data_IF_203297788244
#
_entry.id   IF_203297788244
#
_cell.length_a   1.000
_cell.length_b   1.000
_cell.length_c   1.000
_cell.angle_alpha   90.00
_cell.angle_beta   90.00
_cell.angle_gamma   90.00
#
_symmetry.space_group_name_H-M   'P 1'
#
loop_
_entity.id
_entity.type
_entity.pdbx_description
1 polymer ?
#
# COMPACT_ATOMS: atom_id res chain seq x y z
N UNK A 1 0.86 -7.39 21.01
CA UNK A 1 1.97 -7.44 20.11
C UNK A 1 0.52 -7.34 18.76
N UNK A 2 1.25 -6.86 18.07
CA UNK A 2 0.83 -6.41 16.74
C UNK A 2 1.13 -6.94 15.33
N UNK A 3 0.75 -7.97 14.79
CA UNK A 3 1.56 -8.42 13.65
C UNK A 3 0.80 -8.29 12.56
N UNK A 4 1.50 -7.96 11.50
CA UNK A 4 0.47 -7.29 10.06
C UNK A 4 1.15 -8.10 9.17
N UNK A 5 0.81 -8.61 7.82
CA UNK A 5 0.53 -9.52 7.19
C UNK A 5 1.67 -10.45 7.09
N UNK A 6 2.63 -10.48 6.70
CA UNK A 6 3.62 -11.66 7.00
C UNK A 6 4.45 -11.67 8.31
N UNK A 7 4.22 -10.69 8.73
CA UNK A 7 4.86 -10.49 9.74
C UNK A 7 4.20 -11.35 10.60
N UNK A 8 3.01 -12.03 10.84
CA UNK A 8 2.76 -13.15 11.23
C UNK A 8 3.72 -14.54 11.46
N UNK A 9 4.56 -14.65 10.36
CA UNK A 9 5.56 -15.24 10.70
C UNK A 9 6.42 -15.18 11.88
N UNK A 10 6.72 -14.29 11.88
CA UNK A 10 8.25 -13.85 12.88
C UNK A 10 7.21 -14.47 14.33
N UNK A 11 5.91 -13.55 14.83
CA UNK A 11 5.59 -14.47 15.76
C UNK A 11 4.66 -15.83 15.84
N UNK A 12 4.60 -16.56 15.13
CA UNK A 12 4.49 -17.87 14.98
C UNK A 12 5.52 -18.69 15.06
N UNK A 13 6.54 -18.52 14.17
CA UNK A 13 8.06 -18.79 14.53
C UNK A 13 8.66 -18.65 16.38
N UNK A 14 8.18 -17.69 16.99
CA UNK A 14 8.53 -17.93 18.62
C UNK A 14 7.50 -18.69 19.46
N UNK A 15 6.81 -19.09 18.56
CA UNK A 15 6.19 -20.14 19.53
C UNK A 15 4.61 -19.53 20.20
N UNK A 16 4.77 -18.02 20.12
CA UNK A 16 3.75 -17.21 20.99
C UNK A 16 2.33 -17.57 20.85
N UNK A 17 2.17 -18.15 18.98
CA UNK A 17 0.57 -18.13 18.62
C UNK A 17 0.17 -19.80 18.72
N UNK A 18 1.12 -20.71 19.21
CA UNK A 18 0.69 -21.86 19.14
C UNK A 18 -0.79 -22.04 20.50
N UNK A 19 -1.72 -22.30 19.60
CA UNK A 19 -2.81 -22.76 20.28
C UNK A 19 -3.89 -21.64 19.99
N UNK A 20 -3.29 -19.86 19.83
CA UNK A 20 -3.76 -19.14 19.47
C UNK A 20 -4.40 -18.95 17.78
N UNK A 21 -5.90 -18.13 18.06
CA UNK A 21 -6.45 -17.68 16.54
C UNK A 21 -5.79 -16.63 15.86
N UNK A 22 -5.41 -16.55 14.84
CA UNK A 22 -4.59 -15.93 13.83
C UNK A 22 -4.77 -15.45 12.29
N UNK A 23 -4.40 -14.49 11.95
CA UNK A 23 -4.51 -14.11 10.64
C UNK A 23 -3.61 -13.92 9.91
N UNK A 24 -3.16 -13.87 8.35
CA UNK A 24 -2.00 -13.41 7.97
C UNK A 24 -2.46 -12.92 6.50
N UNK A 25 -1.82 -12.37 5.56
CA UNK A 25 -2.07 -12.46 4.50
C UNK A 25 -2.35 -13.50 3.28
N UNK A 26 -3.34 -13.49 2.45
CA UNK A 26 -3.99 -14.58 2.03
C UNK A 26 -3.19 -15.75 1.17
N UNK A 27 -2.01 -14.92 0.63
CA UNK A 27 -0.40 -15.84 -0.18
C UNK A 27 0.22 -16.33 1.19
N UNK A 28 0.37 -16.49 2.51
CA UNK A 28 0.77 -16.70 3.42
C UNK A 28 0.14 -17.88 4.07
N UNK A 29 -0.68 -18.02 4.07
CA UNK A 29 -1.99 -18.92 4.58
C UNK A 29 -1.60 -19.99 4.57
N UNK A 30 -1.34 -20.78 3.42
CA UNK A 30 -0.99 -21.91 3.01
C UNK A 30 0.08 -22.40 3.74
N UNK A 31 1.71 -21.89 3.53
CA UNK A 31 2.52 -21.81 4.32
C UNK A 31 2.57 -21.90 5.80
N UNK A 32 2.07 -20.88 5.67
CA UNK A 32 1.92 -20.88 7.85
C UNK A 32 1.14 -21.92 8.39
N UNK A 33 -0.09 -22.11 7.45
CA UNK A 33 -0.59 -23.33 7.90
C UNK A 33 0.32 -24.97 8.03
N UNK A 34 0.57 -24.96 7.10
CA UNK A 34 2.01 -26.37 6.94
C UNK A 34 3.08 -26.42 7.92
N UNK A 35 3.80 -25.13 8.30
CA UNK A 35 4.75 -24.75 9.14
C UNK A 35 4.23 -24.39 10.85
N UNK A 36 3.24 -24.24 10.71
CA UNK A 36 2.95 -23.78 12.17
C UNK A 36 1.67 -24.37 12.38
N UNK A 37 1.37 -25.20 12.69
CA UNK A 37 -0.29 -26.28 12.37
C UNK A 37 -0.58 -26.47 13.70
N UNK A 38 -0.13 -25.02 14.34
CA UNK A 38 -0.32 -25.41 16.05
C UNK A 38 -1.25 -24.38 16.35
N UNK A 39 -1.40 -23.51 15.54
CA UNK A 39 -1.73 -22.15 15.30
C UNK A 39 -3.81 -22.48 14.39
N UNK A 40 -4.73 -21.70 14.84
CA UNK A 40 -5.95 -21.57 14.07
C UNK A 40 -5.62 -20.69 13.18
N UNK A 41 -5.46 -20.85 12.04
CA UNK A 41 -5.43 -20.12 10.98
C UNK A 41 -7.15 -19.62 10.44
N UNK A 42 -6.83 -17.84 10.70
CA UNK A 42 -8.00 -17.81 10.28
C UNK A 42 -8.46 -17.20 8.77
N UNK A 43 -8.89 -17.58 7.65
CA UNK A 43 -8.91 -16.82 6.24
C UNK A 43 -9.32 -16.29 6.05
N UNK A 44 -10.69 -15.77 6.76
CA UNK A 44 -11.89 -15.17 6.15
C UNK A 44 -12.14 -13.41 6.95
N UNK A 45 -10.65 -13.54 8.12
CA UNK A 45 -10.35 -12.46 9.00
C UNK A 45 -9.94 -10.99 8.23
N UNK A 46 -10.08 -9.90 8.56
CA UNK A 46 -9.45 -8.98 7.95
C UNK A 46 -8.24 -8.58 9.31
N UNK A 47 -8.78 -9.10 10.59
CA UNK A 47 -7.72 -9.13 11.69
C UNK A 47 -8.61 -10.02 12.85
N UNK A 48 -7.75 -10.43 13.42
CA UNK A 48 -7.98 -11.53 14.35
C UNK A 48 -7.14 -10.66 15.84
N UNK A 49 -8.00 -10.62 16.88
CA UNK A 49 -7.76 -10.42 18.58
C UNK A 49 -7.98 -11.45 19.43
N UNK A 50 -6.41 -12.57 19.96
CA UNK A 50 -6.51 -13.75 20.83
C UNK A 50 -5.85 -13.54 21.51
N UNK A 51 -6.17 -13.08 22.97
CA UNK A 51 -5.58 -12.47 24.35
C UNK A 51 -5.09 -11.15 24.00
N UNK A 52 -3.75 -11.06 24.11
CA UNK A 52 -2.43 -9.51 23.67
C UNK A 52 -2.13 -9.83 22.38
N UNK A 53 -2.38 -10.78 21.66
CA UNK A 53 -1.77 -10.58 20.22
C UNK A 53 -3.12 -10.66 19.19
N UNK A 54 -2.62 -9.67 18.71
CA UNK A 54 -3.22 -8.94 17.17
C UNK A 54 -2.81 -9.61 15.90
N UNK A 55 -3.33 -9.89 15.09
CA UNK A 55 -2.61 -10.49 13.56
C UNK A 55 -3.60 -9.73 12.45
N UNK A 56 -3.18 -9.30 11.89
CA UNK A 56 -3.90 -8.58 10.37
C UNK A 56 -3.40 -9.21 9.37
N UNK A 57 -4.26 -9.45 8.17
CA UNK A 57 -4.30 -9.65 6.96
C UNK A 57 -3.37 -9.12 6.35
N UNK A 58 -3.60 -8.42 4.93
CA UNK A 58 -3.11 -7.64 4.01
C UNK A 58 -3.10 -5.89 4.58
N UNK A 59 -2.29 -5.47 3.21
CA UNK A 59 -1.81 -3.97 3.63
C UNK A 59 -3.18 -3.07 4.03
N UNK A 60 -4.02 -3.44 3.59
CA UNK A 60 -5.53 -2.25 3.96
C UNK A 60 -5.87 -3.16 5.44
N UNK A 61 -5.96 -4.42 5.76
CA UNK A 61 -6.59 -4.74 6.64
C UNK A 61 -5.83 -4.31 7.76
N UNK A 62 -4.30 -3.88 8.00
CA UNK A 62 -4.29 -3.44 9.19
C UNK A 62 -3.72 -1.75 9.70
N UNK A 63 -5.40 -1.36 8.71
CA UNK A 63 -5.92 0.13 9.26
C UNK A 63 -6.67 -0.46 10.07
N UNK A 64 -7.62 -1.46 10.13
CA UNK A 64 -8.60 -2.15 10.59
C UNK A 64 -8.31 -2.69 12.48
N UNK A 65 -6.79 -3.57 12.38
CA UNK A 65 -6.34 -3.76 13.06
C UNK A 65 -5.64 -2.97 13.96
N UNK A 66 -4.92 -1.66 13.02
CA UNK A 66 -4.84 -0.76 14.02
C UNK A 66 -5.63 0.34 14.86
N UNK A 67 -7.02 0.50 13.78
CA UNK A 67 -7.97 1.31 15.08
C UNK A 67 -8.82 0.33 15.60
N UNK A 68 -8.79 -1.03 15.85
CA UNK A 68 -9.76 -1.81 16.82
C UNK A 68 -8.41 -1.53 18.16
N UNK A 69 -7.24 -1.23 17.68
CA UNK A 69 -6.32 -1.47 18.99
C UNK A 69 -6.13 0.22 19.60
N UNK A 70 -6.30 1.36 18.59
CA UNK A 70 -6.73 2.13 19.35
C UNK A 70 -7.92 2.47 20.13
N UNK A 71 -8.81 1.69 19.77
CA UNK A 71 -10.49 2.00 20.07
C UNK A 71 -10.05 1.05 21.74
N UNK A 72 -9.17 0.01 21.76
CA UNK A 72 -9.07 -0.75 22.50
C UNK A 72 -8.29 0.12 24.13
N UNK A 73 -7.07 0.33 23.20
CA UNK A 73 -6.04 1.17 24.62
C UNK A 73 -6.04 2.00 24.77
N UNK A 74 -7.17 3.19 24.29
CA UNK A 74 -7.17 4.41 23.84
C UNK A 74 -8.75 4.89 24.24
N UNK A 75 -9.17 5.01 23.31
CA UNK A 75 -10.61 5.82 23.24
C UNK A 75 -11.00 5.46 21.56
N UNK A 76 -12.60 4.84 21.92
CA UNK A 76 -13.08 4.95 20.59
C UNK A 76 -13.44 6.07 19.90
N UNK A 77 -13.67 7.12 20.20
CA UNK A 77 -13.69 8.39 19.81
C UNK A 77 -12.53 8.53 18.87
N UNK A 78 -11.42 8.55 19.40
CA UNK A 78 -9.90 8.89 18.83
C UNK A 78 -9.53 7.74 17.90
N UNK A 79 -9.97 6.73 17.70
CA UNK A 79 -10.16 5.50 16.60
C UNK A 79 -10.92 6.47 15.26
N UNK A 80 -12.12 6.63 15.75
CA UNK A 80 -13.32 7.21 14.86
C UNK A 80 -12.83 8.41 14.18
N UNK A 81 -12.28 9.47 15.23
CA UNK A 81 -11.83 10.61 14.52
C UNK A 81 -10.36 10.39 13.49
N UNK A 82 -9.82 9.41 13.82
CA UNK A 82 -8.90 9.13 12.64
C UNK A 82 -9.31 8.79 11.55
N UNK A 83 -9.92 7.15 11.51
CA UNK A 83 -10.43 7.05 10.53
C UNK A 83 -11.25 8.17 9.74
N UNK A 84 -12.03 9.08 10.19
CA UNK A 84 -12.87 10.12 9.70
C UNK A 84 -11.33 11.40 8.85
N UNK A 85 -10.59 11.05 9.75
CA UNK A 85 -9.40 11.82 9.34
C UNK A 85 -8.72 11.02 8.06
N UNK A 86 -8.56 10.14 7.74
CA UNK A 86 -7.83 9.43 6.58
C UNK A 86 -8.84 9.01 5.82
N UNK A 87 -10.29 9.62 6.04
CA UNK A 87 -11.58 8.96 4.83
C UNK A 87 -11.41 7.49 4.61
N UNK A 88 -11.13 6.76 5.90
CA UNK A 88 -10.99 4.94 5.73
C UNK A 88 -12.86 4.51 6.47
N UNK A 89 -12.98 4.19 5.94
CA UNK A 89 -14.63 3.06 6.36
C UNK A 89 -14.08 1.66 6.58
N UNK A 90 -14.14 1.50 8.00
CA UNK A 90 -13.43 0.21 8.93
C UNK A 90 -14.07 -1.30 8.55
N UNK A 91 -13.49 -2.02 7.60
CA UNK A 91 -14.05 -3.22 6.80
C UNK A 91 -13.92 -4.69 8.34
N UNK A 92 -15.08 -5.48 8.32
CA UNK A 92 -14.71 -6.45 9.05
C UNK A 92 -14.35 -7.87 8.65
N UNK A 93 -14.75 -8.02 7.50
CA UNK A 93 -14.82 -9.47 6.70
C UNK A 93 -13.86 -8.94 5.34
N UNK A 94 -12.83 -10.07 5.21
CA UNK A 94 -11.91 -10.02 3.86
C UNK A 94 -12.69 -11.25 3.00
N UNK A 95 -12.73 -11.00 1.49
CA UNK A 95 -13.45 -12.34 0.71
C UNK A 95 -12.74 -11.97 -0.48
N UNK A 96 -11.49 -12.38 -0.58
CA UNK A 96 -10.94 -12.66 -1.41
C UNK A 96 -10.64 -13.50 -2.39
N UNK A 97 -11.23 -14.05 -3.50
CA UNK A 97 -10.99 -15.34 -4.29
C UNK A 97 -9.57 -15.07 -5.28
N UNK A 98 -9.13 -15.43 -5.27
CA UNK A 98 -7.73 -15.57 -6.01
C UNK A 98 -7.80 -16.38 -6.91
N UNK A 99 -8.25 -16.65 -8.48
CA UNK A 99 -8.30 -17.60 -9.09
C UNK A 99 -6.89 -17.83 -10.03
N UNK A 100 -6.97 -18.78 -10.92
CA UNK A 100 -5.83 -19.55 -11.41
C UNK A 100 -5.75 -18.01 -12.43
N UNK A 101 -6.65 -17.37 -12.78
CA UNK A 101 -6.62 -16.76 -14.25
C UNK A 101 -5.42 -15.40 -13.84
N UNK A 102 -6.23 -14.79 -12.47
CA UNK A 102 -5.24 -13.62 -11.74
C UNK A 102 -3.71 -14.14 -11.65
N UNK A 103 -3.48 -15.36 -11.20
CA UNK A 103 -2.22 -15.53 -11.08
C UNK A 103 -1.56 -15.56 -12.41
N UNK A 104 -1.70 -16.33 -13.40
CA UNK A 104 -1.66 -16.69 -14.81
C UNK A 104 -1.47 -14.72 -15.37
N UNK A 105 -2.12 -13.74 -15.41
CA UNK A 105 -2.02 -12.35 -15.39
C UNK A 105 -0.75 -11.65 -14.84
N UNK A 106 -0.55 -12.12 -13.71
CA UNK A 106 0.34 -11.72 -13.09
C UNK A 106 1.57 -12.53 -13.84
N UNK A 107 2.05 -13.70 -13.80
CA UNK A 107 2.82 -14.52 -14.42
C UNK A 107 3.01 -13.98 -15.71
N UNK A 108 2.34 -13.85 -16.90
CA UNK A 108 2.17 -13.26 -17.59
C UNK A 108 3.56 -11.66 -18.04
N UNK A 109 2.71 -11.21 -17.02
CA UNK A 109 3.88 -9.33 -16.91
C UNK A 109 5.33 -9.63 -16.37
N UNK A 110 5.54 -10.74 -15.54
CA UNK A 110 6.43 -10.90 -15.43
C UNK A 110 7.74 -11.89 -16.24
N UNK A 111 7.13 -12.43 -16.88
CA UNK A 111 7.54 -13.32 -18.23
C UNK A 111 7.75 -12.37 -19.84
N UNK A 112 7.20 -11.49 -19.86
CA UNK A 112 7.04 -10.75 -20.99
C UNK A 112 7.31 -8.94 -20.17
N UNK A 113 8.81 -9.14 -20.16
CA UNK A 113 9.54 -7.61 -19.54
C UNK A 113 9.38 -6.30 -20.32
N UNK A 114 8.79 -6.53 -21.60
CA UNK A 114 8.65 -5.50 -22.80
C UNK A 114 7.17 -4.50 -22.28
N UNK A 115 7.95 -3.58 -22.20
CA UNK A 115 7.27 -2.64 -21.59
C UNK A 115 6.75 -1.94 -20.17
N UNK A 116 7.83 -2.12 -19.21
CA UNK A 116 7.84 -1.48 -18.13
C UNK A 116 8.10 -0.01 -17.92
N UNK A 117 7.38 0.70 -17.35
CA UNK A 117 7.20 1.82 -17.27
C UNK A 117 8.38 2.64 -16.39
N UNK A 118 9.24 2.98 -16.42
CA UNK A 118 9.89 4.41 -15.09
C UNK A 118 9.36 5.13 -14.73
N UNK A 119 8.76 4.54 -13.50
CA UNK A 119 7.74 6.17 -13.01
C UNK A 119 8.55 6.71 -11.71
N UNK A 120 9.19 8.20 -11.48
CA UNK A 120 9.74 8.36 -10.51
C UNK A 120 8.64 9.55 -9.87
N UNK A 121 8.04 9.32 -8.67
CA UNK A 121 7.12 9.89 -7.71
C UNK A 121 7.77 11.31 -6.93
N UNK A 122 7.17 12.38 -7.28
CA UNK A 122 7.42 13.66 -6.62
C UNK A 122 7.44 13.19 -5.28
N UNK A 123 8.13 13.77 -4.28
CA UNK A 123 7.82 13.98 -3.07
C UNK A 123 8.76 15.79 -2.71
N UNK A 124 7.50 16.28 -1.82
CA UNK A 124 7.85 17.49 -1.65
C UNK A 124 7.68 17.55 0.55
N UNK A 125 7.78 18.91 0.83
CA UNK A 125 7.76 18.92 2.45
C UNK A 125 6.45 18.97 2.46
N UNK A 126 5.71 18.60 3.68
CA UNK A 126 4.62 19.05 3.62
C UNK A 126 3.45 17.24 3.04
N UNK A 127 3.96 16.72 2.11
CA UNK A 127 3.19 15.74 1.59
C UNK A 127 2.67 14.79 2.53
N UNK A 128 1.17 14.32 2.35
CA UNK A 128 0.36 13.32 2.87
C UNK A 128 1.37 12.27 2.74
N UNK A 129 1.74 11.17 3.83
CA UNK A 129 2.47 10.33 4.13
C UNK A 129 1.43 8.82 3.18
N UNK A 130 0.02 8.75 4.01
CA UNK A 130 -0.53 8.16 3.52
C UNK A 130 -0.98 7.65 1.81
N UNK A 131 -0.77 9.35 1.15
CA UNK A 131 -0.47 8.77 0.09
C UNK A 131 0.52 8.63 -0.71
N UNK A 132 1.48 8.95 -0.32
CA UNK A 132 3.29 8.33 -0.92
C UNK A 132 3.04 6.63 -0.60
N UNK A 133 2.36 6.22 0.81
CA UNK A 133 2.50 4.84 0.55
C UNK A 133 1.39 4.12 -0.04
N UNK A 134 0.70 4.87 -0.20
CA UNK A 134 -0.37 4.10 -0.99
C UNK A 134 0.23 4.04 -2.64
N UNK A 135 0.68 5.51 -3.49
CA UNK A 135 1.04 5.15 -4.37
C UNK A 135 2.60 4.09 -4.73
N UNK A 136 3.49 4.17 -3.50
CA UNK A 136 4.74 3.55 -4.21
C UNK A 136 4.42 1.71 -3.32
N UNK A 137 3.06 1.53 -2.85
CA UNK A 137 2.90 0.02 -2.94
C UNK A 137 1.83 -0.72 -3.90
N UNK A 138 0.93 0.36 -4.41
CA UNK A 138 -0.03 0.04 -5.55
C UNK A 138 0.36 -0.12 -6.86
N UNK A 139 1.22 0.73 -7.21
CA UNK A 139 1.98 0.72 -8.89
C UNK A 139 2.70 -0.18 -9.08
N UNK A 140 3.49 -0.65 -8.12
CA UNK A 140 4.37 -1.69 -8.87
C UNK A 140 3.87 -2.76 -8.47
N UNK A 141 2.74 -2.94 -7.83
CA UNK A 141 1.95 -4.81 -8.13
C UNK A 141 1.27 -4.70 -9.17
N UNK A 142 0.57 -3.30 -10.17
CA UNK A 142 0.36 -3.53 -11.54
C UNK A 142 1.61 -4.62 -12.01
N UNK A 143 2.56 -4.64 -12.19
CA UNK A 143 3.79 -5.37 -12.69
C UNK A 143 4.23 -5.01 -13.51
N UNK A 144 3.50 -3.50 -14.35
CA UNK A 144 3.72 -2.63 -15.58
C UNK A 144 4.53 -1.61 -15.01
N UNK A 145 5.04 -1.07 -13.93
CA UNK A 145 5.91 -0.07 -13.68
C UNK A 145 6.69 -0.34 -12.32
N UNK A 146 7.81 0.36 -12.54
CA UNK A 146 9.12 0.24 -12.18
C UNK A 146 9.22 2.25 -10.79
N UNK A 147 8.74 2.17 -9.51
CA UNK A 147 9.14 3.06 -9.54
C UNK A 147 10.67 3.88 -8.52
N UNK A 148 10.87 4.98 -8.47
CA UNK A 148 11.75 5.35 -7.54
C UNK A 148 10.91 6.84 -7.25
N UNK A 149 11.47 7.31 -5.83
CA UNK A 149 11.01 8.93 -5.51
C UNK A 149 12.71 9.75 -6.11
N UNK A 150 11.84 10.93 -6.45
CA UNK A 150 12.40 12.23 -6.81
C UNK A 150 12.29 13.41 -6.09
N UNK A 151 12.97 14.71 -5.48
CA UNK A 151 12.70 15.94 -4.63
C UNK A 151 13.75 16.73 -5.93
N UNK A 152 13.52 18.23 -5.67
CA UNK A 152 14.72 18.96 -5.88
C UNK A 152 16.12 18.79 -5.99
N UNK A 153 16.57 18.08 -4.34
CA UNK A 153 17.66 17.32 -3.91
C UNK A 153 16.73 16.23 -3.01
N UNK A 154 18.43 15.75 -3.25
CA UNK A 154 18.31 14.58 -1.77
C UNK A 154 18.98 15.47 -0.39
N UNK A 155 17.71 15.95 -0.37
CA UNK A 155 17.49 16.56 1.44
C UNK A 155 16.61 15.76 1.98
N UNK A 156 16.37 15.97 3.65
CA UNK A 156 15.66 15.08 4.31
C UNK A 156 14.26 16.29 3.85
N UNK A 157 13.19 15.49 3.32
CA UNK A 157 11.57 15.61 3.40
C UNK A 157 10.71 16.02 4.59
N UNK A 158 10.17 16.47 5.31
CA UNK A 158 9.28 16.32 6.20
C UNK A 158 8.26 16.27 5.69
N UNK A 159 7.05 15.01 5.83
CA UNK A 159 6.03 14.77 5.63
C UNK A 159 4.93 15.59 6.40
N UNK A 160 3.75 15.68 6.35
CA UNK A 160 2.69 16.43 7.07
C UNK A 160 1.98 15.99 8.33
N UNK A 161 2.88 14.24 8.51
CA UNK A 161 2.94 14.09 10.13
C UNK A 161 3.96 13.58 10.61
N UNK A 162 5.21 14.36 9.89
CA UNK A 162 6.29 14.68 10.45
C UNK A 162 7.66 13.38 10.84
N UNK A 163 6.75 12.76 9.59
CA UNK A 163 7.82 10.95 9.15
C UNK A 163 8.86 12.15 8.47
N UNK A 164 9.92 11.35 8.53
CA UNK A 164 11.09 11.80 7.53
C UNK A 164 12.13 11.27 6.58
N UNK A 165 11.96 11.45 5.27
CA UNK A 165 12.34 10.67 4.48
C UNK A 165 13.81 11.34 3.21
N UNK A 166 14.46 10.64 2.92
CA UNK A 166 15.31 10.97 1.87
C UNK A 166 14.68 10.04 0.51
N UNK A 167 14.51 11.13 -0.83
CA UNK A 167 14.44 10.88 -1.84
C UNK A 167 15.63 10.26 -2.50
N UNK A 168 14.93 8.71 -3.34
CA UNK A 168 15.85 8.01 -4.01
C UNK A 168 17.20 9.25 -5.05
N UNK A 169 16.56 10.15 -5.94
CA UNK A 169 17.24 10.87 -6.45
C UNK A 169 17.07 12.47 -6.08
N UNK A 170 18.17 13.53 -6.46
CA UNK A 170 17.42 14.57 -6.81
C UNK A 170 17.23 14.54 -8.32
N UNK A 171 16.62 15.72 -8.77
CA UNK A 171 15.95 16.26 -10.04
C UNK A 171 17.01 15.75 -11.20
N UNK A 172 17.97 16.80 -10.42
CA UNK A 172 19.06 16.98 -11.48
C UNK A 172 20.48 15.56 -11.99
N UNK A 173 20.03 14.24 -10.91
CA UNK A 173 20.46 13.28 -10.56
C UNK A 173 19.67 11.96 -10.99
N UNK A 174 18.28 12.53 -11.64
CA UNK A 174 17.30 10.91 -12.30
C UNK A 174 17.70 10.91 -13.35
N UNK A 175 17.43 9.35 -13.55
CA UNK A 175 18.19 8.94 -14.60
C UNK A 175 16.84 9.18 -15.64
N UNK A 176 17.16 8.80 -16.41
CA UNK A 176 15.61 9.20 -17.81
C UNK A 176 14.79 8.03 -17.23
N UNK A 177 13.52 9.05 -17.05
CA UNK A 177 12.29 8.15 -16.93
C UNK A 177 10.98 8.01 -17.64
N UNK A 178 10.26 7.63 -18.09
CA UNK A 178 9.12 7.67 -18.67
C UNK A 178 7.40 9.05 -18.22
N UNK A 179 7.86 8.71 -17.01
CA UNK A 179 6.79 9.93 -16.35
C UNK A 179 7.78 10.41 -14.97
N UNK A 180 7.25 11.49 -14.60
CA UNK A 180 6.72 11.69 -12.86
C UNK A 180 5.50 11.77 -12.63
N UNK A 181 5.41 11.39 -11.37
CA UNK A 181 4.33 11.13 -10.58
C UNK A 181 3.59 12.45 -9.72
N UNK A 182 2.92 13.17 -9.62
CA UNK A 182 2.64 14.42 -8.81
C UNK A 182 1.50 13.85 -7.97
N UNK A 183 1.82 13.53 -6.92
CA UNK A 183 0.63 13.14 -5.65
C UNK A 183 -0.47 14.16 -5.71
N UNK A 184 0.16 15.86 -5.92
CA UNK A 184 -1.11 16.67 -5.84
C UNK A 184 -0.94 17.82 -7.29
N UNK A 185 -2.58 18.43 -7.15
CA UNK A 185 -2.33 19.50 -7.97
C UNK A 185 -1.12 20.51 -7.78
N UNK A 186 -0.55 21.01 -6.43
CA UNK A 186 0.39 22.10 -6.14
C UNK A 186 1.51 21.57 -6.57
N UNK A 187 1.99 19.84 -6.34
CA UNK A 187 3.00 19.73 -7.00
C UNK A 187 3.28 19.87 -8.39
N UNK A 188 2.42 19.18 -9.11
CA UNK A 188 1.81 18.95 -10.39
C UNK A 188 2.78 20.70 -11.04
N UNK A 189 1.82 21.59 -10.36
CA UNK A 189 2.27 23.01 -10.57
C UNK A 189 3.40 23.39 -10.30
N UNK A 190 4.41 23.26 -9.27
CA UNK A 190 5.73 23.50 -9.01
C UNK A 190 6.59 22.82 -10.10
N UNK A 191 5.91 21.71 -10.52
CA UNK A 191 7.37 20.74 -11.17
C UNK A 191 7.33 21.80 -12.56
N UNK A 192 5.80 21.54 -13.06
CA UNK A 192 5.53 22.83 -14.41
C UNK A 192 6.41 24.32 -14.61
N UNK A 193 6.28 24.67 -13.49
CA UNK A 193 7.16 26.13 -13.29
C UNK A 193 8.51 26.25 -13.43
N UNK A 194 8.99 24.58 -12.50
CA UNK A 194 10.62 24.55 -12.85
C UNK A 194 11.47 24.01 -14.19
N UNK A 195 10.00 23.84 -15.25
CA UNK A 195 10.33 23.49 -15.93
C UNK A 195 11.68 21.67 -15.91
N UNK A 196 11.44 21.22 -15.20
CA UNK A 196 11.92 19.75 -14.50
C UNK A 196 11.66 18.84 -15.58
N UNK A 197 10.18 18.93 -15.97
CA UNK A 197 9.61 17.74 -16.85
C UNK A 197 10.73 17.54 -18.61
N UNK A 198 11.87 17.68 -18.48
CA UNK A 198 12.28 18.24 -19.64
C UNK A 198 11.99 17.15 -21.12
N UNK A 199 12.09 15.91 -20.45
CA UNK A 199 11.35 15.42 -21.53
C UNK A 199 10.50 13.78 -21.43
N UNK A 200 10.37 13.58 -19.62
CA UNK A 200 9.62 12.65 -19.13
C UNK A 200 7.99 13.50 -18.93
N UNK A 201 7.06 12.53 -19.38
CA UNK A 201 5.36 13.16 -19.15
C UNK A 201 5.58 13.23 -17.53
N UNK A 202 4.45 14.08 -17.21
CA UNK A 202 4.05 14.88 -15.88
C UNK A 202 2.86 14.21 -15.88
N UNK A 203 2.72 13.09 -15.19
CA UNK A 203 1.76 12.87 -14.75
C UNK A 203 0.76 13.18 -13.05
N UNK A 204 -0.31 13.70 -13.06
CA UNK A 204 -1.12 13.74 -11.98
C UNK A 204 -1.84 12.94 -11.13
N UNK A 205 -1.61 12.81 -10.04
CA UNK A 205 -2.70 11.60 -9.37
C UNK A 205 -4.39 12.56 -9.71
N UNK A 206 -5.49 11.71 -10.39
CA UNK A 206 -6.81 12.22 -11.01
C UNK A 206 -7.53 12.69 -9.69
N UNK A 207 -7.65 12.02 -8.64
CA UNK A 207 -8.68 12.24 -7.46
C UNK A 207 -7.51 12.64 -6.51
N UNK A 208 -8.84 13.93 -5.43
CA UNK A 208 -8.37 14.95 -4.67
C UNK A 208 -8.98 13.76 -3.56
N UNK A 209 -10.14 13.36 -3.20
CA UNK A 209 -10.33 13.13 -2.15
C UNK A 209 -11.15 11.96 -2.17
N UNK A 210 -10.99 10.84 -0.89
CA UNK A 210 -11.03 9.93 -0.41
C UNK A 210 -9.52 9.26 0.44
N UNK A 211 -9.80 8.09 0.62
CA UNK A 211 -8.65 7.05 1.35
C UNK A 211 -7.63 6.80 0.05
N UNK A 212 -6.24 6.82 0.90
CA UNK A 212 -5.32 6.98 -0.24
C UNK A 212 -5.09 6.06 -0.88
N UNK A 213 -5.77 4.71 -0.77
CA UNK A 213 -5.48 3.18 -1.29
C UNK A 213 -6.65 3.52 -2.53
N UNK A 214 -7.58 3.83 -2.21
CA UNK A 214 -8.98 3.88 -3.03
C UNK A 214 -8.59 4.99 -4.60
N UNK A 215 -8.34 6.02 -3.81
CA UNK A 215 -7.35 7.20 -4.84
C UNK A 215 -6.58 6.51 -6.13
N UNK A 216 -5.70 5.94 -5.73
CA UNK A 216 -4.56 5.43 -6.02
C UNK A 216 -5.26 4.11 -7.44
N UNK A 217 -5.84 3.17 -6.64
CA UNK A 217 -6.79 2.04 -7.16
C UNK A 217 -7.62 2.98 -8.01
N UNK A 218 -8.29 3.61 -8.37
CA UNK A 218 -8.65 4.84 -9.20
C UNK A 218 -8.19 5.24 -10.31
N UNK A 219 -6.99 5.99 -10.10
CA UNK A 219 -6.04 6.08 -11.23
C UNK A 219 -5.14 5.36 -11.81
N UNK A 220 -5.09 4.29 -10.88
CA UNK A 220 -4.75 2.88 -11.81
C UNK A 220 -5.67 2.29 -12.74
N UNK A 221 -6.99 1.99 -12.15
CA UNK A 221 -7.88 1.88 -12.92
C UNK A 221 -8.62 2.75 -14.62
N UNK A 222 -7.65 4.18 -14.43
CA UNK A 222 -8.16 5.16 -15.77
C UNK A 222 -6.72 4.79 -16.35
N UNK A 223 -5.55 4.71 -15.75
CA UNK A 223 -4.70 4.49 -16.63
C UNK A 223 -4.18 3.00 -17.22
N UNK A 224 -4.24 2.36 -16.71
CA UNK A 224 -4.17 0.64 -16.80
C UNK A 224 -4.94 -0.09 -16.84
N UNK A 225 -6.13 0.47 -16.58
CA UNK A 225 -7.64 -0.50 -16.99
C UNK A 225 -8.37 -1.44 -15.60
N UNK A 226 -9.51 -1.53 -15.93
CA UNK A 226 -9.97 -2.20 -14.65
C UNK A 226 -9.87 -2.78 -14.15
N UNK A 227 -8.79 -4.41 -15.19
CA UNK A 227 -8.30 -5.40 -14.73
C UNK A 227 -6.95 -5.25 -13.89
N UNK A 228 -6.21 -4.44 -14.55
CA UNK A 228 -5.06 -3.77 -13.03
C UNK A 228 -5.47 -3.44 -12.18
N UNK A 229 -6.54 -2.82 -11.93
CA UNK A 229 -7.01 -2.05 -10.60
C UNK A 229 -7.49 -3.24 -9.74
N UNK A 230 -8.39 -4.19 -10.62
CA UNK A 230 -8.90 -5.46 -9.62
C UNK A 230 -7.60 -6.26 -9.62
N UNK A 231 -6.86 -6.45 -10.14
CA UNK A 231 -5.17 -6.96 -9.34
C UNK A 231 -4.57 -6.73 -7.84
N UNK A 232 -4.84 -5.43 -8.53
CA UNK A 232 -4.20 -4.75 -7.23
C UNK A 232 -4.85 -4.70 -5.86
N UNK A 233 -6.14 -4.23 -6.25
CA UNK A 233 -6.96 -4.42 -4.81
C UNK A 233 -6.98 -5.39 -4.54
N UNK A 234 -7.26 -7.03 -5.24
CA UNK A 234 -6.93 -8.58 -4.31
C UNK A 234 -5.55 -8.00 -3.75
N UNK A 235 -4.70 -7.90 -4.40
CA UNK A 235 -3.45 -8.06 -3.66
C UNK A 235 -3.19 -7.68 -1.96
N UNK A 236 -3.72 -6.17 -2.04
CA UNK A 236 -4.03 -5.31 -1.22
C UNK A 236 -5.03 -5.19 -0.37
N UNK A 237 -5.19 -6.59 -0.47
CA UNK A 237 -7.10 -6.89 0.36
C UNK A 237 -7.83 -5.82 0.53
N UNK A 238 -8.11 -5.29 -0.79
CA UNK A 238 -8.84 -4.18 -0.62
C UNK A 238 -10.33 -4.64 -0.84
N UNK A 239 -11.00 -3.74 0.22
CA UNK A 239 -12.52 -4.61 0.14
C UNK A 239 -13.09 -3.74 -1.47
N UNK A 240 -13.70 -4.89 -1.51
CA UNK A 240 -14.64 -4.90 -3.16
C UNK A 240 -16.28 -4.47 -3.07
#
# INVERSE_FOLDING_TARGET
ILSICEGARLVAASGILDGQQATSHFFALDDLESHYSAVDWQRSARYITDGDITSSAGVTAAYDATLALISQFGNPTLASSIAEQIEYESQTAIYVEFDSTDFLKGLASIVLPWGRTDQAIWISDGMDESLLSAALDSYPRTLEIDQVTVSDSRRLIRTKHGLQLIPRFGINELPEMDSILALSAADAAQLRQQALANDSALDTLQSNDGFSFSRVLDDIGQRYGESSRTLVAKQLEYPQ
#
